data_IF_500436710295
#
_entry.id   IF_500436710295
#
_cell.length_a   1.000
_cell.length_b   1.000
_cell.length_c   1.000
_cell.angle_alpha   90.00
_cell.angle_beta   90.00
_cell.angle_gamma   90.00
#
_symmetry.space_group_name_H-M   'P 1'
#
loop_
_entity.id
_entity.type
_entity.pdbx_description
1 polymer ?
#
# COMPACT_ATOMS: atom_id res chain seq x y z
N UNK A 1 -16.09 -12.62 23.95
CA UNK A 1 -15.21 -13.41 22.48
C UNK A 1 -14.16 -12.71 21.93
N UNK A 2 -14.57 -11.55 21.10
CA UNK A 2 -14.10 -10.25 20.72
C UNK A 2 -12.99 -9.82 21.97
N UNK A 3 -13.17 -9.56 22.96
CA UNK A 3 -11.77 -8.92 23.83
C UNK A 3 -10.90 -10.40 24.29
N UNK A 4 -10.90 -11.62 24.00
CA UNK A 4 -10.36 -12.57 24.29
C UNK A 4 -9.29 -12.49 23.07
N UNK A 5 -9.86 -12.98 21.71
CA UNK A 5 -9.14 -12.32 20.52
C UNK A 5 -8.68 -11.24 20.13
N UNK A 6 -9.16 -9.88 20.37
CA UNK A 6 -8.08 -8.89 20.44
C UNK A 6 -6.59 -9.69 21.46
N UNK A 7 -6.63 -9.62 22.20
CA UNK A 7 -6.15 -9.69 23.82
C UNK A 7 -4.42 -11.15 22.72
N UNK A 8 -5.61 -12.28 22.73
CA UNK A 8 -4.61 -12.88 21.78
C UNK A 8 -4.41 -13.08 20.03
N UNK A 9 -4.50 -12.00 19.62
CA UNK A 9 -4.01 -11.50 18.43
C UNK A 9 -2.96 -10.47 18.92
N UNK A 10 -3.34 -9.50 19.22
CA UNK A 10 -1.88 -8.33 20.04
C UNK A 10 -0.98 -8.74 20.86
N UNK A 11 -1.12 -10.08 21.45
CA UNK A 11 -0.02 -10.71 22.21
C UNK A 11 0.85 -11.22 21.48
N UNK A 12 0.55 -12.28 20.64
CA UNK A 12 1.16 -12.79 19.72
C UNK A 12 2.25 -11.77 18.73
N UNK A 13 1.11 -10.80 18.10
CA UNK A 13 1.80 -9.94 17.07
C UNK A 13 2.78 -8.88 17.90
N UNK A 14 3.11 -8.82 19.21
CA UNK A 14 3.61 -8.85 20.49
C UNK A 14 5.34 -9.74 20.67
N UNK A 15 4.74 -10.24 20.68
CA UNK A 15 5.80 -11.43 20.80
C UNK A 15 6.56 -11.19 19.38
N UNK A 16 5.57 -11.83 18.33
CA UNK A 16 6.74 -11.88 17.01
C UNK A 16 7.26 -10.68 17.00
N UNK A 17 6.66 -9.27 16.91
CA UNK A 17 7.63 -8.15 17.32
C UNK A 17 8.91 -8.25 17.81
N UNK A 18 8.71 -8.59 19.29
CA UNK A 18 9.82 -8.31 19.98
C UNK A 18 10.92 -9.64 19.50
N UNK A 19 10.53 -10.95 19.14
CA UNK A 19 11.36 -11.81 18.23
C UNK A 19 12.23 -10.84 16.90
N UNK A 20 11.46 -10.61 16.18
CA UNK A 20 11.63 -9.50 14.90
C UNK A 20 12.72 -8.28 15.60
N UNK A 21 12.68 -7.50 16.47
CA UNK A 21 13.77 -6.87 17.17
C UNK A 21 14.78 -7.02 17.57
N UNK A 22 14.82 -8.69 18.15
CA UNK A 22 15.87 -9.42 18.49
C UNK A 22 16.83 -9.84 17.70
N UNK A 23 16.17 -10.07 16.49
CA UNK A 23 16.68 -10.51 15.40
C UNK A 23 17.65 -9.60 14.28
N UNK A 24 16.78 -8.30 13.78
CA UNK A 24 16.95 -7.26 13.34
C UNK A 24 17.10 -5.90 14.40
N UNK A 25 17.43 -6.03 15.33
CA UNK A 25 17.88 -4.77 16.31
C UNK A 25 17.45 -3.47 16.16
N UNK A 26 17.69 -2.69 16.46
CA UNK A 26 16.95 -1.62 17.05
C UNK A 26 16.48 -0.43 15.73
N UNK A 27 16.91 -0.70 14.81
CA UNK A 27 15.84 -0.37 13.41
C UNK A 27 14.51 -1.16 13.62
N UNK A 28 14.34 -2.21 13.92
CA UNK A 28 13.38 -2.79 13.92
C UNK A 28 12.20 -2.69 14.73
N UNK A 29 12.78 -2.60 16.07
CA UNK A 29 12.40 -1.29 17.11
C UNK A 29 11.56 -0.19 16.73
N UNK A 30 12.62 0.77 16.12
CA UNK A 30 11.95 2.47 15.86
C UNK A 30 10.98 1.64 14.29
N UNK A 31 10.72 0.92 14.13
CA UNK A 31 10.40 0.90 13.14
C UNK A 31 8.76 0.62 13.64
N UNK A 32 9.00 -0.56 14.55
CA UNK A 32 7.63 -0.95 15.43
C UNK A 32 6.90 0.10 16.19
N UNK A 33 7.90 0.99 16.95
CA UNK A 33 7.46 2.10 18.07
C UNK A 33 7.00 3.13 16.71
N UNK A 34 7.17 3.42 15.45
CA UNK A 34 6.82 4.60 14.96
C UNK A 34 5.47 4.08 14.06
N UNK A 35 4.93 2.55 13.92
CA UNK A 35 3.92 2.27 13.53
C UNK A 35 2.83 2.25 14.04
N UNK A 36 3.12 1.56 15.45
CA UNK A 36 2.18 1.99 16.68
C UNK A 36 1.43 3.57 16.77
N UNK A 37 2.42 4.29 16.78
CA UNK A 37 2.30 5.49 16.80
C UNK A 37 1.62 6.01 16.07
N UNK A 38 2.08 5.68 14.12
CA UNK A 38 1.66 6.23 13.59
C UNK A 38 0.04 5.82 13.13
N UNK A 39 -0.35 4.45 13.82
CA UNK A 39 -1.79 3.62 13.84
C UNK A 39 -2.99 4.86 14.76
N UNK A 40 -2.07 4.51 15.59
CA UNK A 40 -2.95 5.72 16.86
C UNK A 40 -2.74 7.23 16.28
N UNK A 41 -2.09 7.56 15.33
CA UNK A 41 -2.13 8.83 15.20
C UNK A 41 -3.06 8.81 13.50
N UNK A 42 -3.57 7.87 13.19
CA UNK A 42 -4.20 7.08 11.56
C UNK A 42 -5.85 7.85 11.81
N UNK A 43 -6.49 7.01 13.33
CA UNK A 43 -7.93 7.11 13.86
C UNK A 43 -8.26 8.13 14.62
N UNK A 44 -6.62 8.66 15.54
CA UNK A 44 -7.20 9.21 16.81
C UNK A 44 -6.13 9.99 17.17
N UNK A 45 -6.47 11.00 18.49
CA UNK A 45 -5.62 11.99 18.45
C UNK A 45 -6.12 13.79 18.21
N UNK A 46 -5.50 14.62 18.21
CA UNK A 46 -6.09 15.92 17.97
C UNK A 46 -5.82 16.20 16.21
N UNK A 47 -5.31 15.15 15.52
CA UNK A 47 -5.19 15.31 14.05
C UNK A 47 -5.50 14.06 13.53
N UNK A 48 -6.42 13.00 13.25
CA UNK A 48 -6.31 11.60 12.55
C UNK A 48 -6.00 12.50 11.30
N UNK A 49 -4.60 11.36 11.03
CA UNK A 49 -4.26 11.61 9.51
C UNK A 49 -5.24 11.05 9.02
N UNK A 50 -5.75 9.74 9.24
CA UNK A 50 -6.85 9.69 7.94
C UNK A 50 -8.20 10.65 7.59
N UNK A 51 -8.11 11.56 8.40
CA UNK A 51 -9.23 12.54 8.11
C UNK A 51 -9.03 13.88 7.86
N UNK A 52 -7.20 13.57 7.77
CA UNK A 52 -6.69 15.27 7.00
C UNK A 52 -6.50 15.02 5.85
N UNK A 53 -6.32 14.08 5.05
CA UNK A 53 -5.84 13.69 3.78
C UNK A 53 -4.64 13.16 3.92
N UNK A 54 -3.61 13.17 5.14
CA UNK A 54 -2.58 12.36 4.88
C UNK A 54 -2.75 10.56 5.07
N UNK A 55 -3.75 10.29 5.10
CA UNK A 55 -3.68 8.32 4.34
C UNK A 55 -3.13 8.15 3.61
N UNK A 56 -3.32 8.84 2.50
CA UNK A 56 -2.65 7.91 1.14
C UNK A 56 -1.15 8.19 1.12
N UNK A 57 -0.19 9.51 2.13
CA UNK A 57 1.06 9.02 2.39
C UNK A 57 1.41 8.12 3.35
N UNK A 58 0.52 7.81 4.66
CA UNK A 58 0.70 6.72 5.43
C UNK A 58 0.39 5.56 5.05
N UNK A 59 -0.61 5.27 4.08
CA UNK A 59 -0.60 3.86 3.92
C UNK A 59 0.87 3.24 2.51
N UNK A 60 0.83 4.44 1.72
CA UNK A 60 2.13 4.16 0.77
C UNK A 60 3.71 4.00 1.50
N UNK A 61 3.83 4.56 3.18
CA UNK A 61 5.03 5.03 3.55
C UNK A 61 5.13 3.25 4.77
N UNK A 62 3.94 3.30 5.45
CA UNK A 62 3.60 1.95 6.26
C UNK A 62 3.73 0.64 5.77
N UNK A 63 2.73 0.92 4.53
CA UNK A 63 2.29 -0.81 4.43
C UNK A 63 2.90 -1.10 2.85
N UNK A 64 4.07 0.29 2.30
CA UNK A 64 4.55 0.09 1.24
C UNK A 64 6.22 0.30 1.22
N UNK A 65 6.96 1.24 1.80
CA UNK A 65 8.20 1.19 1.75
C UNK A 65 8.90 0.29 3.46
N UNK A 66 7.94 0.91 4.55
CA UNK A 66 8.15 0.27 5.74
C UNK A 66 8.52 -1.10 5.35
N UNK A 67 6.97 -1.63 5.28
CA UNK A 67 6.89 -3.61 4.90
C UNK A 67 7.82 -4.10 4.12
N UNK A 68 8.20 -3.62 2.90
CA UNK A 68 9.13 -3.74 1.88
C UNK A 68 10.45 -4.30 2.45
N UNK A 69 10.64 -2.88 2.74
CA UNK A 69 12.53 -2.54 2.65
C UNK A 69 12.79 -3.05 4.23
N UNK A 70 11.75 -3.11 5.11
CA UNK A 70 11.90 -3.49 6.52
C UNK A 70 12.00 -5.06 6.33
N UNK A 71 11.22 -5.53 5.41
CA UNK A 71 11.07 -6.96 5.12
C UNK A 71 12.49 -7.38 4.58
N UNK A 72 13.02 -6.84 3.63
CA UNK A 72 14.37 -7.13 3.15
C UNK A 72 15.45 -6.60 4.31
N UNK A 73 15.60 -5.85 4.93
CA UNK A 73 16.14 -5.59 5.77
C UNK A 73 16.51 -6.43 6.90
N UNK A 74 15.75 -7.45 7.19
CA UNK A 74 15.28 -8.03 8.33
C UNK A 74 16.19 -9.78 7.78
N UNK A 75 16.23 -10.15 6.55
CA UNK A 75 16.43 -10.76 5.95
C UNK A 75 18.42 -10.64 5.59
N UNK A 76 18.37 -9.37 4.64
CA UNK A 76 19.59 -9.40 4.31
C UNK A 76 20.59 -8.29 5.01
N UNK A 77 20.37 -7.86 6.28
CA UNK A 77 21.23 -6.74 7.48
C UNK A 77 21.61 -5.58 6.74
N UNK A 78 21.19 -5.24 5.43
CA UNK A 78 21.04 -3.93 4.64
C UNK A 78 19.69 -3.50 3.84
N UNK A 79 19.92 -2.46 3.47
CA UNK A 79 19.32 -1.66 2.81
C UNK A 79 20.10 -1.31 1.74
N UNK A 80 19.70 -1.76 0.51
CA UNK A 80 20.40 -1.10 -0.78
C UNK A 80 19.44 -0.10 -1.78
N UNK A 81 19.39 0.44 -2.78
CA UNK A 81 18.81 1.04 -3.68
C UNK A 81 17.55 0.44 -4.03
N UNK A 82 17.96 -1.14 -4.89
CA UNK A 82 16.91 -2.11 -5.09
C UNK A 82 15.85 -2.27 -4.53
N UNK A 83 15.92 -2.51 -3.42
CA UNK A 83 14.76 -2.86 -1.81
C UNK A 83 14.42 -1.79 -1.87
N UNK A 84 14.81 -0.27 -1.97
CA UNK A 84 13.71 1.23 -2.02
C UNK A 84 13.01 1.30 -3.81
N UNK A 85 13.26 1.09 -4.57
CA UNK A 85 13.16 1.18 -5.72
C UNK A 85 11.69 -0.10 -6.23
N UNK A 86 11.81 -1.18 -5.65
CA UNK A 86 11.20 -1.88 -5.71
C UNK A 86 9.49 -1.77 -5.06
N UNK A 87 9.97 -1.12 -3.79
CA UNK A 87 9.06 -0.98 -2.63
C UNK A 87 7.81 -0.31 -3.13
N UNK A 88 8.33 0.74 -4.05
CA UNK A 88 7.43 2.13 -5.02
C UNK A 88 6.13 1.38 -5.66
N UNK A 89 6.66 0.26 -6.66
CA UNK A 89 5.09 -0.06 -7.29
C UNK A 89 4.27 -1.00 -6.31
N UNK A 90 4.43 -1.63 -5.13
CA UNK A 90 4.16 -2.41 -4.26
C UNK A 90 3.26 -1.18 -3.25
N UNK A 91 4.16 -0.66 -2.30
CA UNK A 91 3.32 0.77 -2.03
C UNK A 91 2.37 1.67 -3.16
N UNK A 92 2.69 1.88 -4.15
CA UNK A 92 1.57 2.20 -4.82
C UNK A 92 0.18 2.16 -4.82
N UNK A 93 0.65 0.27 -5.47
CA UNK A 93 -0.94 -0.14 -5.31
C UNK A 93 -1.76 -0.77 -4.31
N UNK A 94 -0.91 -0.96 -2.50
CA UNK A 94 -1.37 -1.04 -1.85
C UNK A 94 -2.31 0.58 -1.21
N UNK A 95 -1.62 1.45 -1.85
CA UNK A 95 -2.36 2.71 -1.52
C UNK A 95 -3.78 2.97 -2.20
N UNK A 96 -3.56 2.22 -3.49
CA UNK A 96 -4.76 2.52 -4.71
C UNK A 96 -6.23 1.40 -4.26
N UNK A 97 -6.09 0.88 -3.23
CA UNK A 97 -6.57 -0.24 -2.44
C UNK A 97 -7.78 0.99 -1.56
N UNK A 98 -6.54 1.75 -0.56
CA UNK A 98 -7.34 3.19 -0.29
C UNK A 98 -7.81 4.24 -1.22
N UNK A 99 -7.49 4.68 -2.35
CA UNK A 99 -7.83 5.99 -3.11
C UNK A 99 -9.31 4.73 -3.66
N UNK A 100 -9.59 3.20 -3.73
CA UNK A 100 -11.01 3.20 -4.25
C UNK A 100 -11.86 3.09 -3.57
N UNK A 101 -11.41 3.25 -2.04
CA UNK A 101 -12.63 3.19 -0.80
C UNK A 101 -12.56 4.90 -0.93
N UNK A 102 -11.41 5.63 -0.67
CA UNK A 102 -11.68 7.17 -0.32
C UNK A 102 -13.01 7.51 -1.48
N UNK A 103 -12.84 7.01 -3.10
CA UNK A 103 -13.51 7.56 -3.83
C UNK A 103 -15.02 6.86 -3.94
N UNK A 104 -15.17 5.55 -3.35
CA UNK A 104 -16.55 5.14 -2.29
C UNK A 104 -17.32 5.96 -1.97
N UNK A 105 -16.48 6.27 -1.18
CA UNK A 105 -17.01 7.17 0.29
C UNK A 105 -16.92 8.86 0.37
N UNK A 106 -16.02 9.62 -0.79
CA UNK A 106 -16.50 11.15 -0.82
C UNK A 106 -17.56 11.90 -0.31
N UNK A 107 -18.90 11.08 -0.67
CA UNK A 107 -20.10 12.04 -0.31
C UNK A 107 -20.65 11.75 0.44
N UNK A 108 -20.26 10.83 1.57
CA UNK A 108 -20.47 10.41 2.77
C UNK A 108 -19.34 10.90 4.00
N UNK A 109 -18.13 10.20 3.36
CA UNK A 109 -17.27 11.56 4.11
C UNK A 109 -16.94 12.77 4.24
N UNK A 110 -17.55 13.71 3.36
CA UNK A 110 -18.00 14.85 3.49
C UNK A 110 -18.73 15.26 4.32
N UNK A 111 -20.38 14.32 4.50
CA UNK A 111 -21.45 15.12 5.21
C UNK A 111 -21.06 14.85 6.56
N UNK A 112 -19.86 14.09 6.87
CA UNK A 112 -19.88 13.39 8.23
C UNK A 112 -18.57 14.78 8.75
N UNK A 113 -17.98 15.69 7.54
CA UNK A 113 -16.76 16.68 8.19
C UNK A 113 -15.29 16.20 7.71
N UNK A 114 -15.17 14.93 7.59
CA UNK A 114 -13.81 14.62 7.19
C UNK A 114 -13.30 14.91 5.98
N UNK A 115 -12.03 15.82 6.12
CA UNK A 115 -11.25 16.34 5.09
C UNK A 115 -10.35 14.96 4.59
N UNK A 116 -10.02 13.74 4.00
CA UNK A 116 -9.47 13.00 3.01
C UNK A 116 -8.93 13.61 2.31
N UNK A 117 -8.03 13.48 1.50
CA UNK A 117 -7.40 13.61 0.06
C UNK A 117 -8.62 13.45 -0.69
N UNK A 118 -9.33 12.51 -0.80
CA UNK A 118 -10.27 12.66 -1.83
C UNK A 118 -11.55 13.78 -2.16
N UNK A 119 -11.55 14.09 -0.71
CA UNK A 119 -12.43 14.55 -0.24
C UNK A 119 -12.23 16.09 -0.74
N UNK A 120 -10.84 16.12 -0.70
CA UNK A 120 -10.22 17.91 -0.92
C UNK A 120 -9.94 17.97 -2.10
N UNK A 121 -9.57 17.15 -3.00
CA UNK A 121 -9.06 17.20 -4.52
C UNK A 121 -10.31 17.08 -5.13
N UNK A 122 -11.68 15.86 -5.15
CA UNK A 122 -12.79 15.71 -5.47
C UNK A 122 -12.40 14.04 -6.37
N UNK A 123 -13.82 14.08 -6.43
CA UNK A 123 -13.39 12.42 -7.71
C UNK A 123 -12.88 12.64 -8.45
N UNK A 124 -12.59 13.59 -9.28
CA UNK A 124 -11.98 13.00 -11.14
C UNK A 124 -10.33 13.50 -10.23
N UNK A 125 -9.77 14.41 -9.66
CA UNK A 125 -8.73 14.22 -9.31
C UNK A 125 -8.21 12.86 -8.85
N UNK A 126 -9.04 12.23 -7.87
CA UNK A 126 -8.71 10.77 -7.14
C UNK A 126 -8.78 10.17 -7.93
N UNK A 127 -9.69 9.95 -8.93
CA UNK A 127 -9.80 8.91 -10.26
C UNK A 127 -8.34 8.81 -10.77
N UNK A 128 -7.62 10.06 -11.04
CA UNK A 128 -6.62 10.43 -12.35
C UNK A 128 -5.50 9.61 -11.22
N UNK A 129 -5.27 9.97 -9.74
CA UNK A 129 -4.37 9.46 -8.87
C UNK A 129 -4.80 8.24 -9.12
N UNK A 130 -5.36 7.22 -9.18
CA UNK A 130 -5.74 5.90 -8.86
C UNK A 130 -4.59 5.32 -9.94
N UNK A 131 -5.07 5.96 -11.44
CA UNK A 131 -4.56 5.80 -12.73
C UNK A 131 -3.04 5.96 -13.10
N UNK A 132 -2.47 7.13 -12.01
CA UNK A 132 -1.46 7.81 -12.16
C UNK A 132 -0.30 6.45 -11.12
N UNK A 133 -0.55 5.70 -10.31
CA UNK A 133 -0.41 4.99 -9.02
C UNK A 133 -0.17 3.83 -10.30
N UNK A 134 -1.14 3.36 -10.85
CA UNK A 134 -1.13 2.00 -11.63
C UNK A 134 0.09 2.12 -12.58
N UNK A 135 -0.29 3.15 -13.22
CA UNK A 135 1.32 3.60 -14.55
C UNK A 135 2.59 3.67 -13.99
N UNK A 136 2.62 4.54 -12.86
CA UNK A 136 3.67 4.32 -12.43
C UNK A 136 4.37 2.97 -11.68
N UNK A 137 3.50 2.11 -11.31
CA UNK A 137 4.04 1.10 -10.60
C UNK A 137 4.14 -0.09 -11.50
N UNK A 138 3.91 0.05 -12.77
CA UNK A 138 4.42 -0.35 -13.89
C UNK A 138 5.58 -0.19 -15.06
N UNK A 139 5.88 1.29 -14.67
CA UNK A 139 7.02 1.84 -15.26
C UNK A 139 8.12 1.63 -14.46
N UNK A 140 7.78 2.02 -13.46
CA UNK A 140 9.31 1.55 -12.38
C UNK A 140 10.03 -0.20 -12.84
N UNK A 141 8.99 -1.08 -12.42
CA UNK A 141 10.56 -2.07 -12.83
C UNK A 141 10.88 -2.02 -14.35
N UNK A 142 9.96 -1.44 -15.34
CA UNK A 142 10.36 -1.34 -16.73
C UNK A 142 11.63 -0.34 -17.01
N UNK A 143 12.01 0.96 -16.36
CA UNK A 143 12.67 1.81 -15.88
C UNK A 143 14.20 1.06 -15.56
N UNK A 144 13.83 0.25 -14.34
CA UNK A 144 14.87 -0.66 -14.12
C UNK A 144 15.39 -1.80 -14.82
N UNK A 145 14.92 -2.22 -15.97
CA UNK A 145 15.06 -3.34 -16.85
C UNK A 145 15.74 -2.21 -18.05
N UNK A 146 15.58 -1.41 -18.48
CA UNK A 146 15.84 -0.46 -19.55
C UNK A 146 17.32 0.45 -19.02
N UNK A 147 17.43 0.50 -18.12
CA UNK A 147 18.88 0.99 -17.10
C UNK A 147 19.51 -0.20 -16.87
N UNK A 148 19.57 -1.31 -17.35
CA UNK A 148 20.38 -2.15 -17.02
C UNK A 148 20.90 -2.98 -15.41
N UNK A 149 19.91 -2.60 -14.64
CA UNK A 149 19.49 -2.74 -13.05
C UNK A 149 19.04 -4.50 -13.35
N UNK A 150 17.53 -4.31 -13.98
CA UNK A 150 17.44 -5.98 -13.97
C UNK A 150 17.14 -6.78 -15.09
N UNK A 151 17.34 -8.00 -15.37
CA UNK A 151 17.08 -8.39 -16.13
C UNK A 151 15.55 -8.51 -16.55
N UNK A 152 15.38 -9.20 -17.60
CA UNK A 152 14.04 -9.39 -18.38
C UNK A 152 12.74 -9.15 -17.89
N UNK A 153 13.09 -10.47 -16.67
CA UNK A 153 12.36 -11.26 -16.18
C UNK A 153 11.38 -9.79 -15.40
N UNK A 154 12.00 -9.25 -15.15
CA UNK A 154 11.73 -7.90 -14.25
C UNK A 154 9.64 -6.98 -15.00
N UNK A 155 9.86 -7.87 -16.15
CA UNK A 155 8.88 -7.08 -17.29
C UNK A 155 7.77 -8.16 -16.65
N UNK A 156 7.47 -9.59 -16.03
CA UNK A 156 6.37 -10.62 -15.26
C UNK A 156 5.60 -9.63 -15.21
N UNK A 157 5.66 -8.45 -14.16
CA UNK A 157 4.24 -8.09 -13.69
C UNK A 157 3.37 -7.76 -14.82
N UNK A 158 3.75 -7.26 -15.51
CA UNK A 158 3.15 -7.09 -16.61
C UNK A 158 1.90 -8.04 -17.28
N UNK A 159 1.96 -9.36 -16.71
CA UNK A 159 1.47 -10.01 -17.11
C UNK A 159 -0.10 -9.67 -16.21
N UNK A 160 -0.23 -9.19 -15.40
CA UNK A 160 -1.62 -8.58 -14.46
C UNK A 160 -2.30 -7.66 -15.47
N UNK A 161 -1.50 -6.75 -16.30
CA UNK A 161 -2.54 -5.84 -17.07
C UNK A 161 -3.73 -5.81 -17.21
N UNK A 162 -4.36 -6.74 -17.80
CA UNK A 162 -5.64 -7.28 -18.01
C UNK A 162 -6.92 -6.99 -16.93
N UNK A 163 -6.10 -6.88 -15.47
CA UNK A 163 -6.80 -7.01 -14.32
C UNK A 163 -6.51 -5.08 -13.50
N UNK A 164 -5.52 -5.36 -13.79
CA UNK A 164 -5.23 -3.35 -13.75
C UNK A 164 -6.06 -2.31 -14.50
N UNK A 165 -6.20 -3.06 -15.62
CA UNK A 165 -7.45 -2.26 -17.13
C UNK A 165 -8.77 -2.33 -16.52
N UNK A 166 -8.80 -3.53 -16.18
CA UNK A 166 -10.21 -4.01 -15.58
C UNK A 166 -10.26 -3.28 -14.09
N UNK A 167 -10.04 -2.97 -13.25
CA UNK A 167 -9.74 -2.22 -12.41
C UNK A 167 -9.74 -0.70 -12.58
N UNK A 168 -8.92 -0.58 -13.21
CA UNK A 168 -9.21 1.16 -13.34
C UNK A 168 -10.13 1.84 -14.24
N UNK A 169 -11.14 0.34 -15.16
CA UNK A 169 -11.70 0.99 -16.14
C UNK A 169 -13.44 1.43 -14.70
N UNK A 170 -13.05 0.52 -14.03
CA UNK A 170 -14.60 0.37 -13.32
C UNK A 170 -14.25 1.58 -12.44
N UNK A 171 -13.15 2.09 -11.59
CA UNK A 171 -12.75 2.76 -10.95
C UNK A 171 -13.21 4.29 -11.48
N UNK A 172 -13.15 4.45 -12.90
CA UNK A 172 -12.91 5.86 -14.02
C UNK A 172 -14.63 5.87 -14.61
N UNK A 173 -15.36 4.16 -14.33
CA UNK A 173 -16.31 4.90 -14.91
C UNK A 173 -17.56 4.81 -14.16
N UNK A 174 -17.64 4.32 -12.89
CA UNK A 174 -19.02 3.73 -12.07
C UNK A 174 -18.80 4.63 -10.63
N UNK A 175 -19.71 5.16 -10.31
CA UNK A 175 -19.83 5.42 -8.88
C UNK A 175 -20.50 5.03 -7.96
N UNK A 176 -21.21 4.35 -8.22
CA UNK A 176 -22.21 3.05 -7.32
C UNK A 176 -20.82 2.13 -6.22
N UNK A 177 -21.63 2.45 -5.18
CA UNK A 177 -20.87 1.89 -4.23
C UNK A 177 -20.37 -0.04 -4.82
N UNK A 178 -21.53 -0.36 -4.68
CA UNK A 178 -21.17 -2.22 -5.25
C UNK A 178 -20.16 -2.58 -6.44
N UNK A 179 -20.10 -1.84 -7.27
CA UNK A 179 -19.26 -1.80 -8.25
C UNK A 179 -17.72 -1.17 -8.00
N UNK A 180 -17.91 -0.32 -7.03
CA UNK A 180 -16.20 0.17 -6.22
C UNK A 180 -15.93 -0.87 -5.34
N UNK A 181 -17.18 -1.51 -4.67
CA UNK A 181 -16.33 -2.32 -3.73
C UNK A 181 -15.73 -3.46 -4.67
N UNK A 182 -16.11 -4.02 -5.77
CA UNK A 182 -15.42 -5.16 -6.76
C UNK A 182 -14.43 -4.66 -6.92
N UNK A 183 -14.26 -3.18 -7.26
CA UNK A 183 -12.71 -2.46 -7.81
C UNK A 183 -11.92 -2.53 -6.94
N UNK A 184 -12.39 -2.40 -5.47
CA UNK A 184 -11.38 -2.51 -4.12
C UNK A 184 -11.16 -3.54 -4.06
N UNK A 185 -12.06 -5.05 -4.22
CA UNK A 185 -11.60 -6.58 -4.14
C UNK A 185 -10.34 -6.52 -5.33
N UNK A 186 -10.87 -5.91 -6.27
CA UNK A 186 -9.82 -6.26 -7.34
C UNK A 186 -8.85 -5.72 -8.03
N UNK A 187 -8.02 -4.19 -6.60
CA UNK A 187 -7.40 -3.53 -6.77
C UNK A 187 -6.66 -4.49 -5.80
N UNK A 188 -7.02 -5.02 -4.64
CA UNK A 188 -6.09 -5.59 -3.80
C UNK A 188 -5.51 -7.45 -4.30
N UNK A 189 -6.63 -7.54 -5.28
CA UNK A 189 -5.98 -8.87 -5.99
C UNK A 189 -5.06 -8.56 -6.62
N UNK A 190 -4.76 -7.51 -7.81
CA UNK A 190 -4.04 -6.92 -8.63
C UNK A 190 -2.63 -6.92 -7.72
N UNK A 191 -3.08 -6.03 -6.60
CA UNK A 191 -1.15 -5.79 -5.70
C UNK A 191 -0.69 -7.27 -5.07
N UNK A 192 -1.68 -7.84 -5.36
CA UNK A 192 -1.11 -9.52 -4.29
C UNK A 192 -0.38 -9.76 -5.93
N UNK A 193 -1.24 -10.57 -6.81
CA UNK A 193 -0.90 -11.16 -8.09
C UNK A 193 0.81 -10.25 -8.53
N UNK A 194 0.50 -8.82 -8.88
CA UNK A 194 1.53 -8.11 -9.21
C UNK A 194 2.91 -8.57 -8.31
N UNK A 195 2.57 -8.23 -6.89
CA UNK A 195 3.61 -8.49 -5.65
C UNK A 195 4.71 -9.45 -5.78
N UNK A 196 3.21 -10.90 -6.02
CA UNK A 196 4.10 -12.39 -6.13
C UNK A 196 4.90 -12.10 -7.59
N UNK A 197 4.59 -11.84 -8.53
CA UNK A 197 5.18 -11.76 -10.00
C UNK A 197 6.50 -10.98 -9.75
N UNK A 198 6.54 -9.91 -9.03
CA UNK A 198 7.29 -9.18 -8.81
C UNK A 198 8.46 -9.29 -8.25
N UNK A 199 8.25 -10.23 -7.25
CA UNK A 199 9.45 -11.11 -6.07
C UNK A 199 10.06 -12.42 -7.13
N UNK A 200 8.75 -13.26 -7.65
CA UNK A 200 9.43 -14.20 -8.50
C UNK A 200 10.46 -13.45 -9.89
N UNK A 201 10.48 -12.45 -10.15
CA UNK A 201 10.83 -11.68 -11.46
C UNK A 201 12.44 -11.42 -10.71
N UNK A 202 12.84 -10.76 -9.45
CA UNK A 202 13.55 -11.15 -9.18
C UNK A 202 14.37 -12.02 -8.42
N UNK A 203 14.11 -13.28 -8.61
CA UNK A 203 14.82 -14.34 -8.67
C UNK A 203 15.38 -14.98 -9.47
N UNK A 204 14.73 -14.21 -10.44
CA UNK A 204 15.27 -14.92 -12.29
C UNK A 204 16.17 -14.81 -12.84
#
# INVERSE_FOLDING_TARGET
QVLRATVLCFGAAALIGLYLVVVGGWPILLIGVLSILSGLAYTGGPYPLGYNGLGDVFVFVFFGLVAVVGTYFLHAGTVDALAWWSAIPVGLLVTNILVVNNVRDIATDRAVGKRTLATRIGRRATRAQYVLFVVAAYLIPTALWLADVLFAWALLPWLTVPLAVRAARGVLSHEDGPTLNKMLKATGRLHLLYGVLFAVSLLL
#
